data_IF_141696175720
#
_entry.id   IF_141696175720
#
_cell.length_a   1.000
_cell.length_b   1.000
_cell.length_c   1.000
_cell.angle_alpha   90.00
_cell.angle_beta   90.00
_cell.angle_gamma   90.00
#
_symmetry.space_group_name_H-M   'P 1'
#
loop_
_entity.id
_entity.type
_entity.pdbx_description
1 polymer ?
#
# COMPACT_ATOMS: atom_id res chain seq x y z
N UNK A 1 13.04 -86.22 -24.78
CA UNK A 1 13.65 -84.81 -24.60
C UNK A 1 13.67 -84.19 -23.58
N UNK A 2 14.11 -84.08 -22.59
CA UNK A 2 13.86 -83.46 -21.39
C UNK A 2 14.31 -81.63 -21.75
N UNK A 3 13.31 -80.50 -21.28
CA UNK A 3 14.40 -78.97 -21.38
C UNK A 3 14.97 -78.70 -20.56
N UNK A 4 15.92 -78.56 -20.42
CA UNK A 4 16.96 -78.18 -19.21
C UNK A 4 16.17 -76.75 -18.19
N UNK A 5 15.64 -76.77 -17.39
CA UNK A 5 14.88 -75.57 -16.20
C UNK A 5 16.53 -74.93 -15.93
N UNK A 6 16.00 -73.97 -16.82
CA UNK A 6 17.23 -72.59 -16.29
C UNK A 6 16.36 -71.95 -14.78
N UNK A 7 17.32 -72.39 -14.01
CA UNK A 7 17.14 -71.66 -12.43
C UNK A 7 17.63 -69.82 -12.67
N UNK A 8 17.30 -69.65 -12.44
CA UNK A 8 17.98 -67.93 -12.26
C UNK A 8 18.88 -67.46 -11.37
N UNK A 9 20.35 -67.56 -11.65
CA UNK A 9 21.41 -67.83 -10.49
C UNK A 9 21.41 -66.57 -10.08
N UNK A 10 21.55 -66.61 -8.41
CA UNK A 10 21.75 -65.99 -7.48
C UNK A 10 22.01 -64.24 -8.00
N UNK A 11 23.00 -64.31 -8.81
CA UNK A 11 23.82 -62.71 -9.45
C UNK A 11 22.87 -61.95 -10.52
N UNK A 12 21.45 -62.89 -10.61
CA UNK A 12 20.72 -62.69 -11.64
C UNK A 12 19.52 -61.39 -10.90
N UNK A 13 19.45 -62.23 -9.54
CA UNK A 13 18.27 -61.62 -8.53
C UNK A 13 18.84 -59.99 -8.25
N UNK A 14 20.28 -60.34 -8.04
CA UNK A 14 20.93 -59.15 -6.89
C UNK A 14 20.93 -58.07 -8.47
N UNK A 15 21.27 -58.17 -9.78
CA UNK A 15 21.61 -57.31 -10.79
C UNK A 15 19.66 -56.68 -11.02
N UNK A 16 18.62 -57.71 -10.75
CA UNK A 16 17.31 -57.12 -10.94
C UNK A 16 16.90 -56.21 -9.96
N UNK A 17 16.95 -56.86 -8.91
CA UNK A 17 16.97 -55.88 -7.72
C UNK A 17 17.60 -54.47 -7.58
N UNK A 18 18.95 -54.26 -8.15
CA UNK A 18 20.14 -52.73 -8.05
C UNK A 18 19.36 -52.31 -9.46
N UNK A 19 18.66 -52.69 -10.28
CA UNK A 19 18.39 -51.80 -11.60
C UNK A 19 16.92 -51.41 -11.10
N UNK A 20 15.81 -52.07 -10.46
CA UNK A 20 14.93 -51.32 -9.34
C UNK A 20 14.80 -50.48 -8.41
N UNK A 21 15.96 -50.52 -8.20
CA UNK A 21 16.26 -49.57 -6.64
C UNK A 21 17.06 -48.49 -7.43
N UNK A 22 17.34 -48.19 -8.60
CA UNK A 22 17.74 -47.15 -9.37
C UNK A 22 17.15 -46.79 -10.04
N UNK A 23 15.82 -47.55 -10.65
CA UNK A 23 14.71 -46.57 -11.54
C UNK A 23 14.00 -46.21 -10.64
N UNK A 24 14.04 -46.78 -9.19
CA UNK A 24 13.08 -45.88 -8.09
C UNK A 24 13.91 -45.05 -7.76
N UNK A 25 14.70 -44.80 -7.84
CA UNK A 25 15.57 -43.55 -7.13
C UNK A 25 15.84 -42.34 -8.12
N UNK A 26 16.12 -42.76 -9.59
CA UNK A 26 15.69 -41.92 -10.70
C UNK A 26 14.13 -41.33 -10.61
N UNK A 27 13.43 -41.87 -10.39
CA UNK A 27 11.53 -41.51 -10.07
C UNK A 27 11.49 -40.45 -9.11
N UNK A 28 11.86 -40.91 -8.03
CA UNK A 28 11.99 -40.18 -6.56
C UNK A 28 12.48 -39.06 -6.90
N UNK A 29 14.01 -38.99 -7.13
CA UNK A 29 14.26 -37.79 -8.08
C UNK A 29 13.58 -36.95 -8.81
N UNK A 30 13.19 -37.62 -9.92
CA UNK A 30 12.16 -36.44 -10.82
C UNK A 30 11.00 -36.28 -10.53
N UNK A 31 10.62 -36.78 -9.40
CA UNK A 31 9.14 -36.24 -8.65
C UNK A 31 9.40 -35.19 -7.53
N UNK A 32 10.41 -35.27 -7.22
CA UNK A 32 11.34 -34.23 -6.00
C UNK A 32 11.28 -32.97 -6.53
N UNK A 33 12.09 -33.42 -8.41
CA UNK A 33 12.71 -31.73 -9.11
C UNK A 33 11.15 -31.56 -9.87
N UNK A 34 10.53 -32.12 -9.94
CA UNK A 34 8.76 -31.53 -10.06
C UNK A 34 8.14 -30.87 -9.36
N UNK A 35 8.00 -31.32 -8.32
CA UNK A 35 7.28 -30.22 -7.23
C UNK A 35 8.35 -29.22 -6.70
N UNK A 36 9.93 -29.14 -6.46
CA UNK A 36 10.00 -27.94 -6.73
C UNK A 36 9.92 -27.01 -7.60
N UNK A 37 9.83 -27.39 -8.64
CA UNK A 37 9.86 -26.18 -10.38
C UNK A 37 8.64 -25.96 -9.71
N UNK A 38 6.95 -26.47 -9.33
CA UNK A 38 6.21 -26.09 -8.99
C UNK A 38 5.94 -25.25 -8.02
N UNK A 39 6.55 -25.67 -7.32
CA UNK A 39 6.34 -24.83 -6.04
C UNK A 39 6.98 -23.32 -6.35
N UNK A 40 8.28 -23.38 -7.13
CA UNK A 40 8.69 -21.92 -7.80
C UNK A 40 7.97 -21.41 -8.13
N UNK A 41 6.75 -21.88 -9.48
CA UNK A 41 6.22 -21.27 -10.28
C UNK A 41 5.34 -20.64 -9.41
N UNK A 42 4.75 -21.17 -8.58
CA UNK A 42 4.09 -20.80 -7.67
C UNK A 42 4.16 -19.57 -7.12
N UNK A 43 5.45 -19.39 -6.24
CA UNK A 43 5.36 -18.67 -5.19
C UNK A 43 5.73 -17.10 -6.41
N UNK A 44 6.32 -17.63 -7.71
CA UNK A 44 7.12 -16.59 -8.95
C UNK A 44 6.04 -15.66 -8.95
N UNK A 45 4.51 -16.32 -9.14
CA UNK A 45 2.94 -15.87 -9.76
C UNK A 45 2.38 -15.46 -8.51
N UNK A 46 2.60 -15.96 -7.43
CA UNK A 46 2.23 -14.84 -5.80
C UNK A 46 2.63 -13.55 -6.03
N UNK A 47 4.19 -13.45 -5.75
CA UNK A 47 5.38 -12.29 -5.53
C UNK A 47 4.74 -11.40 -7.26
N UNK A 48 4.76 -12.04 -7.78
CA UNK A 48 4.33 -10.98 -9.36
C UNK A 48 2.95 -10.27 -9.19
N UNK A 49 1.59 -10.61 -8.95
CA UNK A 49 0.66 -10.45 -8.21
C UNK A 49 0.94 -9.07 -6.87
N UNK A 50 1.43 -9.84 -6.28
CA UNK A 50 1.53 -8.75 -4.75
C UNK A 50 2.19 -7.72 -5.09
N UNK A 51 3.23 -7.55 -6.59
CA UNK A 51 4.13 -6.63 -6.83
C UNK A 51 3.60 -5.65 -7.69
N UNK A 52 2.64 -6.17 -8.52
CA UNK A 52 2.15 -5.50 -9.24
C UNK A 52 0.51 -4.87 -8.81
N UNK A 53 -0.29 -5.32 -7.75
CA UNK A 53 -1.31 -4.90 -6.90
C UNK A 53 -0.49 -3.50 -5.97
N UNK A 54 0.56 -3.78 -5.04
CA UNK A 54 1.65 -2.74 -4.44
C UNK A 54 1.99 -1.67 -5.00
N UNK A 55 1.68 -2.10 -6.70
CA UNK A 55 2.67 -0.87 -7.72
C UNK A 55 1.02 -0.16 -8.28
N UNK A 56 -0.32 -0.75 -8.19
CA UNK A 56 -1.30 -0.16 -8.39
C UNK A 56 -1.69 0.27 -7.39
N UNK A 57 -1.57 0.39 -5.78
CA UNK A 57 -2.04 1.52 -4.79
C UNK A 57 -0.83 1.97 -4.75
N UNK A 58 0.21 2.01 -4.74
CA UNK A 58 1.01 3.07 -4.79
C UNK A 58 0.68 4.44 -5.84
N UNK A 59 0.41 4.09 -6.96
CA UNK A 59 0.59 4.95 -8.11
C UNK A 59 -0.77 5.70 -7.52
N UNK A 60 -2.40 4.95 -7.16
CA UNK A 60 -3.15 5.54 -6.25
C UNK A 60 -2.87 6.79 -5.25
N UNK A 61 -2.46 6.11 -4.98
CA UNK A 61 -2.20 6.82 -3.57
C UNK A 61 -1.40 7.93 -3.94
N UNK A 62 -0.01 8.01 -4.59
CA UNK A 62 0.89 9.05 -4.98
C UNK A 62 -0.32 9.97 -5.79
N UNK A 63 -0.97 9.73 -6.59
CA UNK A 63 -2.14 10.46 -7.73
C UNK A 63 -2.35 11.57 -6.64
N UNK A 64 -3.23 10.87 -5.81
CA UNK A 64 -3.85 11.55 -4.76
C UNK A 64 -3.07 12.30 -3.86
N UNK A 65 -1.83 11.83 -3.44
CA UNK A 65 -1.17 12.85 -2.63
C UNK A 65 -0.50 14.09 -3.61
N UNK A 66 -0.20 14.09 -4.81
CA UNK A 66 -0.13 15.16 -5.56
C UNK A 66 -1.08 16.33 -5.27
N UNK A 67 -2.21 16.30 -5.55
CA UNK A 67 -3.21 17.06 -5.18
C UNK A 67 -3.21 18.02 -3.88
N UNK A 68 -2.86 17.50 -2.88
CA UNK A 68 -2.61 17.99 -2.15
C UNK A 68 -1.05 18.93 -2.09
N UNK A 69 -0.14 18.73 -2.98
CA UNK A 69 1.22 19.36 -3.29
C UNK A 69 0.61 20.44 -4.30
N UNK A 70 -0.56 20.41 -5.15
CA UNK A 70 -0.86 21.64 -6.28
C UNK A 70 -1.15 23.03 -5.20
N UNK A 71 -2.51 22.27 -3.94
CA UNK A 71 -2.99 23.13 -3.22
C UNK A 71 -2.19 24.04 -2.52
N UNK A 72 -1.14 23.00 -1.58
CA UNK A 72 0.57 23.56 -0.53
C UNK A 72 0.92 24.70 -1.76
N UNK A 73 1.25 24.60 -3.19
CA UNK A 73 2.01 25.86 -3.65
C UNK A 73 1.39 26.66 -4.15
N UNK A 74 -0.44 26.39 -4.11
CA UNK A 74 -1.46 27.69 -4.60
C UNK A 74 -1.72 28.67 -3.26
N UNK A 75 -1.41 28.13 -1.93
CA UNK A 75 -1.61 29.12 -0.93
C UNK A 75 -0.86 30.31 -0.50
N UNK A 76 0.59 29.76 -0.82
CA UNK A 76 1.60 31.03 -0.87
C UNK A 76 1.33 32.01 -1.92
N UNK A 77 1.08 31.68 -2.86
CA UNK A 77 1.05 32.72 -3.88
C UNK A 77 -0.37 33.89 -3.65
N UNK A 78 -1.41 33.31 -2.89
CA UNK A 78 -2.18 34.33 -1.95
C UNK A 78 -1.51 34.82 -0.98
N UNK A 79 -0.90 34.82 -0.16
CA UNK A 79 0.32 35.22 0.79
C UNK A 79 -0.87 35.13 1.89
N UNK A 80 -1.43 33.70 2.30
CA UNK A 80 -2.60 33.36 3.38
C UNK A 80 -3.52 34.18 3.41
N UNK A 81 -4.29 35.23 2.01
CA UNK A 81 -5.49 35.54 2.61
C UNK A 81 -6.06 34.63 1.45
N UNK A 82 -7.26 33.59 2.07
CA UNK A 82 -8.16 32.68 1.62
C UNK A 82 -9.25 33.49 1.33
N UNK A 83 -9.68 33.49 0.49
CA UNK A 83 -11.04 33.51 0.02
C UNK A 83 -11.92 32.77 -0.33
N UNK A 84 -12.76 32.25 1.03
CA UNK A 84 -13.96 31.33 0.69
C UNK A 84 -14.87 31.07 -0.54
N UNK A 85 -15.09 31.70 -1.63
CA UNK A 85 -15.65 32.10 -2.38
C UNK A 85 -15.00 31.49 -4.02
N UNK A 86 -13.80 32.09 -3.42
CA UNK A 86 -12.48 31.12 -4.85
C UNK A 86 -12.27 29.67 -3.97
N UNK A 87 -12.27 29.80 -2.91
CA UNK A 87 -11.67 28.60 -2.29
C UNK A 87 -12.40 27.18 -2.73
N UNK A 88 -13.41 27.36 -2.26
CA UNK A 88 -14.48 26.40 -2.62
C UNK A 88 -15.08 25.98 -4.07
N UNK A 89 -14.96 26.43 -4.86
CA UNK A 89 -14.92 26.15 -6.27
C UNK A 89 -13.83 25.03 -6.74
N UNK A 90 -11.95 25.62 -5.89
CA UNK A 90 -11.60 25.24 -6.27
C UNK A 90 -10.81 23.70 -5.20
N UNK A 91 -11.42 23.37 -4.20
CA UNK A 91 -11.70 22.19 -3.06
C UNK A 91 -12.72 20.92 -3.60
N UNK A 92 -13.31 21.87 -4.51
CA UNK A 92 -14.42 20.86 -5.41
C UNK A 92 -13.92 20.26 -6.87
N UNK A 93 -12.98 20.48 -7.58
CA UNK A 93 -12.31 20.53 -8.82
C UNK A 93 -11.19 19.60 -7.83
N UNK A 94 -10.40 19.97 -7.01
CA UNK A 94 -9.24 18.38 -6.55
C UNK A 94 -10.33 17.46 -5.82
N UNK A 95 -11.60 17.37 -5.19
CA UNK A 95 -12.13 16.04 -4.44
C UNK A 95 -12.54 15.81 -5.75
N UNK A 96 -12.98 16.47 -7.09
CA UNK A 96 -13.07 15.50 -8.15
C UNK A 96 -12.53 15.04 -8.84
N UNK A 97 -10.94 15.05 -9.06
CA UNK A 97 -9.96 14.74 -9.39
C UNK A 97 -9.65 13.45 -8.61
N UNK A 98 -9.58 13.29 -7.42
CA UNK A 98 -9.25 12.57 -6.20
C UNK A 98 -10.19 11.43 -6.29
N UNK A 99 -9.17 9.85 -6.18
CA UNK A 99 -10.15 9.06 -5.88
C UNK A 99 -9.76 8.56 -4.58
N UNK A 100 -10.73 7.81 -3.64
CA UNK A 100 -10.90 7.49 -1.69
C UNK A 100 -10.81 8.52 -1.21
N UNK A 101 -10.89 10.55 -1.57
CA UNK A 101 -10.73 11.21 -0.97
C UNK A 101 -11.73 11.33 0.14
N UNK A 102 -11.57 11.22 1.20
CA UNK A 102 -12.96 11.95 2.49
C UNK A 102 -13.20 12.72 2.05
N UNK A 103 -11.66 14.25 2.99
CA UNK A 103 -12.36 15.66 2.36
C UNK A 103 -10.91 16.12 2.36
N UNK A 104 -10.83 17.12 2.01
CA UNK A 104 -9.21 18.17 1.44
C UNK A 104 -9.73 19.36 2.76
N UNK A 105 -9.04 19.54 3.82
CA UNK A 105 -8.66 20.59 5.00
C UNK A 105 -7.36 21.48 4.40
N UNK A 106 -8.09 22.56 4.93
CA UNK A 106 -7.03 23.53 5.28
C UNK A 106 -6.86 24.07 6.83
N UNK A 107 -6.04 24.07 7.48
CA UNK A 107 -5.85 24.27 8.76
C UNK A 107 -4.41 25.62 8.87
N UNK A 108 -5.01 27.09 8.69
CA UNK A 108 -4.19 27.78 9.45
C UNK A 108 -4.20 28.20 10.78
N UNK A 109 -2.97 28.33 11.06
CA UNK A 109 -2.80 28.55 12.54
C UNK A 109 -3.11 27.39 13.42
N UNK A 110 -2.75 25.99 12.81
CA UNK A 110 -3.33 24.81 13.18
C UNK A 110 -4.64 24.44 13.48
N UNK A 111 -5.37 25.08 12.85
CA UNK A 111 -7.01 25.13 12.81
C UNK A 111 -7.92 25.06 11.88
N UNK A 112 -8.54 23.76 11.74
CA UNK A 112 -9.45 23.81 10.62
C UNK A 112 -10.03 24.81 10.12
N UNK A 113 -10.20 25.69 9.33
CA UNK A 113 -11.19 26.76 8.82
C UNK A 113 -11.82 26.63 7.35
N UNK A 114 -11.16 25.34 6.77
CA UNK A 114 -11.65 24.77 5.64
C UNK A 114 -12.02 23.51 5.10
N UNK A 115 -12.90 23.31 4.43
CA UNK A 115 -13.01 21.51 4.38
C UNK A 115 -14.05 21.61 3.35
N UNK A 116 -14.06 20.61 2.76
CA UNK A 116 -14.83 20.06 1.25
C UNK A 116 -14.71 18.66 1.25
N UNK A 117 -15.72 18.03 0.91
CA UNK A 117 -16.97 18.38 1.36
C UNK A 117 -16.98 18.16 3.00
N UNK A 118 -18.13 19.46 3.23
CA UNK A 118 -18.51 19.98 4.43
C UNK A 118 -19.26 18.64 5.03
N UNK A 119 -20.71 18.06 3.93
CA UNK A 119 -21.42 17.48 4.24
C UNK A 119 -20.28 15.80 4.91
N UNK A 120 -21.20 15.61 5.99
CA UNK A 120 -20.33 13.92 6.54
C UNK A 120 -18.91 14.30 6.91
N UNK A 121 -18.71 15.55 7.32
CA UNK A 121 -17.57 16.27 7.94
C UNK A 121 -17.45 16.81 8.40
N UNK A 122 -19.09 17.64 9.04
CA UNK A 122 -19.20 18.79 10.34
C UNK A 122 -18.09 18.80 11.55
N UNK A 123 -17.80 17.96 12.21
CA UNK A 123 -17.30 17.47 13.39
C UNK A 123 -15.71 17.83 13.20
N UNK A 124 -15.30 18.46 12.40
CA UNK A 124 -13.75 18.55 11.82
C UNK A 124 -13.63 19.70 11.59
N UNK A 125 -14.34 20.42 11.46
CA UNK A 125 -14.38 21.88 10.98
C UNK A 125 -14.26 22.41 12.12
N UNK A 126 -13.53 23.50 12.40
CA UNK A 126 -13.02 24.38 13.79
C UNK A 126 -11.94 23.04 14.87
N UNK A 127 -11.87 22.55 14.27
CA UNK A 127 -10.59 21.47 15.30
C UNK A 127 -9.55 22.30 15.25
N UNK A 128 -9.20 22.32 16.60
CA UNK A 128 -7.87 22.75 17.00
C UNK A 128 -6.84 21.54 17.17
N UNK A 129 -5.96 21.84 16.38
CA UNK A 129 -4.56 20.63 16.70
C UNK A 129 -3.97 20.13 17.72
N UNK A 130 -3.87 21.40 18.68
CA UNK A 130 -2.73 21.82 20.03
C UNK A 130 -3.86 21.05 21.24
N UNK A 131 -5.12 21.14 21.07
CA UNK A 131 -6.33 20.24 21.60
C UNK A 131 -6.32 18.94 21.93
N UNK A 132 -5.59 18.50 20.08
CA UNK A 132 -6.07 17.05 20.28
C UNK A 132 -4.73 15.89 20.47
N UNK A 133 -4.43 15.70 21.77
CA UNK A 133 -3.67 14.94 22.40
C UNK A 133 -2.58 13.96 21.07
N UNK A 134 -4.05 13.17 20.78
CA UNK A 134 -3.42 11.66 19.98
C UNK A 134 -3.12 12.62 18.28
N UNK A 135 -3.25 13.86 18.26
CA UNK A 135 -2.67 14.21 16.74
C UNK A 135 -1.77 15.15 17.03
N UNK A 136 -1.45 15.63 17.88
CA UNK A 136 -0.85 16.76 17.68
C UNK A 136 0.52 16.69 17.68
N UNK A 137 1.30 15.78 18.76
CA UNK A 137 2.60 15.64 18.13
C UNK A 137 2.98 15.06 16.94
N UNK A 138 2.24 14.53 16.33
CA UNK A 138 2.35 14.28 14.51
C UNK A 138 2.63 15.47 13.66
N UNK A 139 1.11 16.13 14.19
CA UNK A 139 1.48 17.58 13.40
C UNK A 139 2.60 18.87 13.70
N UNK A 140 2.97 18.67 15.34
CA UNK A 140 4.82 19.62 15.59
C UNK A 140 5.74 18.64 14.37
N UNK A 141 5.80 17.21 14.36
CA UNK A 141 7.00 17.19 13.70
C UNK A 141 6.73 17.47 12.32
N UNK A 142 5.63 17.53 11.70
CA UNK A 142 5.58 18.18 10.35
C UNK A 142 5.93 19.50 10.18
N UNK A 143 5.49 19.89 11.10
CA UNK A 143 6.19 21.48 11.10
C UNK A 143 7.47 21.95 11.33
N UNK A 144 8.10 20.76 12.55
CA UNK A 144 9.65 20.95 12.60
C UNK A 144 10.36 20.69 11.44
N UNK A 145 9.78 19.70 10.84
CA UNK A 145 10.40 18.76 9.77
C UNK A 145 10.31 19.61 8.16
N UNK A 146 9.61 20.12 8.31
CA UNK A 146 9.06 21.08 7.08
C UNK A 146 8.79 20.12 6.17
N UNK A 147 7.89 18.77 6.13
CA UNK A 147 7.70 17.88 5.02
C UNK A 147 6.71 17.49 5.24
N UNK A 148 6.01 16.87 4.37
CA UNK A 148 4.71 16.15 4.31
C UNK A 148 4.49 14.61 4.90
N UNK A 149 3.71 14.36 5.48
CA UNK A 149 3.93 13.67 6.12
C UNK A 149 2.55 12.39 5.60
N UNK A 150 2.00 11.08 5.39
CA UNK A 150 0.89 10.13 5.80
C UNK A 150 1.08 9.55 6.79
N UNK A 151 0.14 9.75 7.67
CA UNK A 151 -0.54 9.07 8.73
C UNK A 151 -1.66 8.14 8.63
N UNK A 152 -1.41 7.15 9.48
CA UNK A 152 -2.46 6.32 9.37
C UNK A 152 -2.30 4.95 9.72
N UNK A 153 -3.66 4.08 9.55
CA UNK A 153 -4.95 4.45 10.05
C UNK A 153 -5.05 5.21 11.41
N UNK A 154 -5.93 6.08 10.96
CA UNK A 154 -6.24 6.58 12.48
C UNK A 154 -7.65 7.04 12.56
N UNK A 155 -7.74 6.99 14.07
CA UNK A 155 -9.55 7.49 14.36
C UNK A 155 -9.50 9.26 13.71
N UNK A 156 -10.97 9.20 13.10
CA UNK A 156 -11.13 10.39 12.28
C UNK A 156 -12.43 11.01 13.28
N UNK A 157 -11.99 12.09 13.87
CA UNK A 157 -13.26 13.27 14.66
C UNK A 157 -14.41 12.78 14.45
N UNK A 158 -14.83 12.47 12.84
CA UNK A 158 -16.31 12.92 11.96
C UNK A 158 -16.47 11.03 11.78
N UNK A 159 -15.62 10.18 12.70
CA UNK A 159 -16.13 8.79 12.40
C UNK A 159 -15.35 7.95 11.48
N UNK A 160 -14.77 6.81 12.03
CA UNK A 160 -14.01 5.66 10.65
C UNK A 160 -12.79 5.89 11.24
N UNK A 161 -12.07 5.56 10.20
CA UNK A 161 -10.69 5.36 10.54
C UNK A 161 -10.09 5.66 8.83
N UNK A 162 -8.93 6.22 8.45
CA UNK A 162 -8.81 7.06 7.58
C UNK A 162 -6.96 7.31 7.17
N UNK A 163 -6.56 7.49 6.46
CA UNK A 163 -4.76 7.62 6.15
C UNK A 163 -5.42 9.13 6.00
N UNK A 164 -4.33 10.08 6.52
CA UNK A 164 -4.83 11.51 6.99
C UNK A 164 -3.05 12.14 6.80
N UNK A 165 -3.44 12.54 5.31
CA UNK A 165 -1.63 13.00 4.45
C UNK A 165 -1.42 15.11 5.31
N UNK A 166 -0.86 15.27 5.44
CA UNK A 166 -0.53 16.54 5.92
C UNK A 166 0.84 17.17 5.10
N UNK A 167 0.38 18.40 4.56
CA UNK A 167 1.60 19.49 4.04
C UNK A 167 1.20 20.41 4.76
N UNK A 168 2.59 20.74 5.45
CA UNK A 168 2.49 22.09 5.87
C UNK A 168 2.90 23.29 5.13
N UNK A 169 2.31 24.30 4.89
CA UNK A 169 2.40 25.22 4.01
C UNK A 169 2.82 26.43 5.01
N UNK A 170 4.36 27.14 4.41
CA UNK A 170 4.93 28.57 4.68
C UNK A 170 4.98 29.50 4.03
N UNK A 171 3.96 30.67 4.57
CA UNK A 171 4.20 32.09 3.85
C UNK A 171 5.44 32.51 4.34
N UNK A 172 5.57 33.20 2.98
CA UNK A 172 7.19 34.31 3.10
C UNK A 172 6.49 34.97 3.33
N UNK A 173 7.77 35.97 4.27
CA UNK A 173 7.27 37.37 4.99
C UNK A 173 7.60 38.14 3.61
#
# INVERSE_FOLDING_TARGET
>A
MIRPSHTPSVTSWVGLLATLLLMGGLVELGLWRYNQYRDQEEQRFLRAQGYEMRAVLLAELNATLHLASGLASYIPTKQGRLDATELQPWLRGLFAQGRYIRNIGLAPDNRIAYLYPLEGNESALGLYYPDFAEQWPRVQHIIANRAPQLDGPLNLVQGGRGLVYRVPVYLQD
#
